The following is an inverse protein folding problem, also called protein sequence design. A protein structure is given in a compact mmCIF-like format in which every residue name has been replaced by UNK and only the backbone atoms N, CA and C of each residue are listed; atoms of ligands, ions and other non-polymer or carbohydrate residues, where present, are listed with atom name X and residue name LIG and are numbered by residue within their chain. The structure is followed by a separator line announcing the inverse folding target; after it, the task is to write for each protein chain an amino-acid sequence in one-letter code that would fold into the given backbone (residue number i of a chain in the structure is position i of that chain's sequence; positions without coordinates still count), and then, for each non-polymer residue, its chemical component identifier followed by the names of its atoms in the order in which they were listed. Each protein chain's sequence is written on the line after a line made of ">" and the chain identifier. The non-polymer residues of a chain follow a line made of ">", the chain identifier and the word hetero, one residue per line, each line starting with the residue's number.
data_IF_096244905968
#
_entry.id   IF_096244905968
#
_cell.length_a   1.000
_cell.length_b   1.000
_cell.length_c   1.000
_cell.angle_alpha   90.00
_cell.angle_beta   90.00
_cell.angle_gamma   90.00
#
_symmetry.space_group_name_H-M   'P 1'
#
loop_
_entity.id
_entity.type
_entity.pdbx_description
1 polymer ?
#
# COMPACT_ATOMS: atom_id res chain seq x y z
N UNK A 1 29.45 -18.29 5.08
CA UNK A 1 27.93 -18.50 5.11
C UNK A 1 27.28 -18.21 3.92
N UNK A 2 26.95 -18.70 2.96
CA UNK A 2 26.43 -18.10 2.15
C UNK A 2 25.14 -16.94 3.10
N UNK A 3 25.20 -15.45 2.07
CA UNK A 3 23.84 -14.84 2.65
C UNK A 3 22.87 -15.14 2.85
N UNK A 4 22.02 -15.10 2.86
CA UNK A 4 20.57 -14.96 3.06
C UNK A 4 19.95 -14.53 1.93
N UNK A 5 18.99 -14.94 1.04
CA UNK A 5 18.32 -13.94 -0.36
C UNK A 5 17.97 -13.02 0.19
N UNK A 6 17.38 -12.27 -0.60
CA UNK A 6 15.64 -11.33 -0.48
C UNK A 6 15.18 -12.13 -0.88
N UNK A 7 13.64 -11.62 -0.68
CA UNK A 7 12.85 -12.05 -1.62
C UNK A 7 11.83 -10.87 -2.18
N UNK A 8 10.76 -11.07 -2.88
CA UNK A 8 10.22 -9.87 -3.25
C UNK A 8 8.33 -10.50 -3.48
N UNK A 9 7.69 -9.92 -2.44
CA UNK A 9 6.01 -11.02 -2.24
C UNK A 9 4.97 -9.81 -2.82
N UNK A 10 4.42 -9.91 -4.55
CA UNK A 10 3.53 -9.68 -4.52
C UNK A 10 2.20 -9.87 -3.85
N UNK A 11 1.14 -8.85 -3.21
CA UNK A 11 0.43 -9.24 -2.29
C UNK A 11 -1.27 -9.19 -2.97
N UNK A 12 -1.87 -10.31 -3.54
CA UNK A 12 -3.11 -10.47 -4.54
C UNK A 12 -3.93 -11.28 -3.61
N UNK A 13 -5.57 -11.03 -4.20
CA UNK A 13 -6.69 -11.88 -4.43
C UNK A 13 -6.58 -12.75 -5.37
N UNK A 14 -6.30 -12.30 -6.30
CA UNK A 14 -5.51 -13.47 -7.63
C UNK A 14 -4.91 -12.36 -8.39
N UNK A 15 -3.93 -13.09 -8.86
CA UNK A 15 -2.80 -12.19 -9.45
C UNK A 15 -3.11 -11.84 -10.64
N UNK A 16 -3.51 -10.60 -11.57
CA UNK A 16 -3.48 -10.22 -12.73
C UNK A 16 -2.51 -10.63 -13.96
N UNK A 17 -2.46 -10.18 -15.30
CA UNK A 17 -1.74 -10.73 -16.11
C UNK A 17 -0.31 -9.67 -16.07
N UNK A 18 -0.57 -8.36 -15.65
CA UNK A 18 0.23 -7.65 -15.59
C UNK A 18 1.38 -7.53 -14.01
N UNK A 19 0.94 -8.04 -13.38
CA UNK A 19 2.02 -8.43 -12.42
C UNK A 19 2.63 -9.30 -12.50
N UNK A 20 2.12 -10.26 -12.92
CA UNK A 20 2.87 -12.08 -13.36
C UNK A 20 3.59 -11.59 -14.10
N UNK A 21 3.63 -10.62 -15.39
CA UNK A 21 4.40 -10.34 -16.52
C UNK A 21 5.63 -9.51 -15.96
N UNK A 22 5.27 -8.33 -15.04
CA UNK A 22 6.64 -7.89 -14.21
C UNK A 22 7.35 -8.10 -13.33
N UNK A 23 6.41 -9.50 -12.64
CA UNK A 23 7.50 -10.47 -11.67
C UNK A 23 8.32 -11.33 -12.49
N UNK A 24 7.58 -11.79 -13.81
CA UNK A 24 9.06 -12.57 -14.21
C UNK A 24 9.63 -11.86 -15.00
N UNK A 25 9.94 -10.39 -15.01
CA UNK A 25 10.82 -9.53 -15.50
C UNK A 25 11.66 -9.77 -14.54
N UNK A 26 11.16 -9.34 -13.50
CA UNK A 26 12.05 -8.99 -12.14
C UNK A 26 12.72 -10.34 -12.18
N UNK A 27 12.65 -11.52 -12.09
CA UNK A 27 12.81 -13.00 -12.15
C UNK A 27 14.24 -12.97 -13.44
N UNK A 28 13.81 -12.51 -14.55
CA UNK A 28 14.68 -12.84 -15.10
C UNK A 28 16.16 -11.87 -15.32
N UNK A 29 15.85 -10.87 -14.40
CA UNK A 29 16.86 -9.95 -14.54
C UNK A 29 18.09 -10.45 -13.93
N UNK A 30 19.38 -10.09 -14.42
CA UNK A 30 20.60 -11.22 -13.99
C UNK A 30 20.79 -10.33 -12.71
N UNK A 31 21.01 -9.18 -12.69
CA UNK A 31 21.03 -8.75 -11.26
C UNK A 31 20.50 -9.10 -9.77
N UNK A 32 19.32 -9.59 -10.38
CA UNK A 32 17.90 -9.59 -9.12
C UNK A 32 18.03 -11.45 -8.94
N UNK A 33 17.92 -12.37 -10.08
CA UNK A 33 17.66 -14.17 -10.17
C UNK A 33 18.91 -14.49 -9.32
N UNK A 34 19.58 -14.10 -9.02
CA UNK A 34 20.94 -15.48 -8.20
C UNK A 34 20.23 -14.43 -6.66
N UNK A 35 19.51 -13.41 -6.65
CA UNK A 35 19.93 -13.74 -4.93
C UNK A 35 18.59 -12.97 -4.39
N UNK A 36 17.48 -13.08 -5.19
CA UNK A 36 16.28 -12.48 -4.99
C UNK A 36 15.18 -13.19 -5.01
N UNK A 37 14.32 -13.99 -4.75
CA UNK A 37 13.72 -15.02 -5.55
C UNK A 37 12.06 -13.87 -5.60
N UNK A 38 11.56 -14.30 -6.66
CA UNK A 38 10.07 -13.25 -6.46
C UNK A 38 9.09 -14.61 -6.00
N UNK A 39 8.27 -13.99 -6.01
CA UNK A 39 6.75 -14.70 -5.01
C UNK A 39 5.89 -13.73 -5.26
N UNK A 40 4.84 -14.40 -5.35
CA UNK A 40 3.12 -14.09 -5.40
C UNK A 40 1.97 -14.52 -4.96
N UNK A 41 1.59 -13.97 -3.72
CA UNK A 41 0.80 -14.30 -2.53
C UNK A 41 -0.58 -14.51 -2.92
N UNK A 42 -1.44 -15.29 -3.24
CA UNK A 42 -2.54 -15.25 -3.40
C UNK A 42 -3.27 -15.29 -2.44
N UNK A 43 -4.68 -14.70 -1.85
CA UNK A 43 -5.61 -14.67 -0.99
C UNK A 43 -6.64 -15.81 -1.14
N UNK A 44 -7.18 -15.92 -2.51
CA UNK A 44 -8.30 -16.45 -3.34
C UNK A 44 -7.76 -18.12 -2.80
N UNK A 45 -8.41 -18.71 -1.18
CA UNK A 45 -8.00 -20.45 -1.75
C UNK A 45 -8.51 -20.98 -3.26
N UNK A 46 -9.60 -20.37 -3.55
CA UNK A 46 -9.81 -21.47 -4.82
C UNK A 46 -9.20 -21.30 -5.92
N UNK A 47 -8.09 -19.91 -6.07
CA UNK A 47 -7.61 -19.94 -7.28
C UNK A 47 -6.68 -20.97 -7.64
N UNK A 48 -6.41 -21.20 -8.97
CA UNK A 48 -6.25 -22.52 -9.95
C UNK A 48 -4.80 -21.88 -10.45
N UNK A 49 -3.73 -22.35 -9.57
CA UNK A 49 -2.11 -22.03 -9.89
C UNK A 49 -1.75 -22.19 -11.18
N UNK A 50 -1.12 -21.30 -11.83
CA UNK A 50 -0.53 -22.15 -13.22
C UNK A 50 0.69 -22.43 -13.20
N UNK A 51 1.29 -23.73 -13.31
CA UNK A 51 2.77 -23.57 -13.22
C UNK A 51 3.59 -22.33 -13.69
N UNK A 52 4.63 -22.38 -13.09
CA UNK A 52 5.92 -21.18 -13.32
C UNK A 52 6.90 -21.48 -12.82
N UNK A 53 8.00 -21.50 -13.75
CA UNK A 53 8.86 -22.00 -13.47
C UNK A 53 10.30 -20.69 -13.25
N UNK A 54 9.32 -19.20 -12.54
CA UNK A 54 10.31 -18.19 -12.57
C UNK A 54 10.12 -16.97 -11.40
N UNK A 55 8.11 -17.79 -11.08
CA UNK A 55 7.88 -17.57 -9.89
C UNK A 55 7.22 -18.15 -9.29
N UNK A 56 7.50 -18.09 -7.35
CA UNK A 56 7.29 -18.77 -6.30
C UNK A 56 5.37 -18.43 -6.54
N UNK A 57 4.55 -18.94 -6.33
CA UNK A 57 3.14 -18.75 -6.49
C UNK A 57 3.06 -19.45 -5.16
N UNK A 58 2.34 -18.15 -3.99
CA UNK A 58 1.99 -18.82 -2.42
C UNK A 58 0.31 -18.79 -2.16
N UNK A 59 0.21 -19.67 -2.04
CA UNK A 59 -1.43 -19.76 -1.44
C UNK A 59 -1.89 -20.71 -0.53
N UNK A 60 -1.55 -19.71 0.55
CA UNK A 60 -1.88 -20.08 2.27
C UNK A 60 -3.57 -21.04 2.38
N UNK A 61 -4.22 -21.51 3.32
CA UNK A 61 -5.56 -21.32 3.64
C UNK A 61 -5.40 -20.70 4.82
N UNK A 62 -6.47 -19.98 4.64
CA UNK A 62 -7.23 -19.04 5.46
C UNK A 62 -7.06 -19.70 7.25
N UNK A 63 -7.66 -20.70 7.49
CA UNK A 63 -7.23 -21.28 8.21
C UNK A 63 -6.03 -21.85 9.32
N UNK A 64 -5.39 -22.25 8.44
CA UNK A 64 -3.97 -22.09 8.93
C UNK A 64 -3.70 -21.11 9.00
N UNK A 65 -3.46 -19.97 8.93
CA UNK A 65 -3.17 -18.12 8.79
C UNK A 65 -3.20 -18.30 10.45
N UNK A 66 -4.77 -18.37 10.30
CA UNK A 66 -5.96 -18.05 11.89
C UNK A 66 -5.51 -18.72 12.84
N UNK A 67 -5.36 -20.41 12.84
CA UNK A 67 -4.78 -21.17 13.50
C UNK A 67 -3.60 -20.78 14.30
N UNK A 68 -2.12 -20.20 13.63
CA UNK A 68 -1.38 -19.89 13.85
C UNK A 68 -1.27 -18.43 14.24
N UNK A 69 -2.27 -17.44 14.52
CA UNK A 69 -2.31 -16.52 15.21
C UNK A 69 -2.20 -14.98 13.98
N UNK A 70 -2.24 -15.30 12.97
CA UNK A 70 -1.51 -14.30 11.79
C UNK A 70 -2.77 -13.94 11.33
N UNK A 71 -3.64 -13.18 11.55
CA UNK A 71 -4.66 -12.54 11.10
C UNK A 71 -5.20 -11.09 11.95
N UNK A 72 -5.96 -10.34 11.02
CA UNK A 72 -6.83 -9.32 11.21
C UNK A 72 -5.97 -8.26 11.07
N UNK A 73 -4.99 -8.34 10.85
CA UNK A 73 -3.91 -6.96 9.58
C UNK A 73 -4.44 -6.19 9.12
N UNK A 74 -5.92 -6.09 8.64
CA UNK A 74 -6.95 -5.11 7.92
C UNK A 74 -8.28 -4.87 8.13
N UNK A 75 -8.65 -5.86 9.61
CA UNK A 75 -9.75 -6.14 9.73
C UNK A 75 -10.82 -4.63 10.11
N UNK A 76 -9.96 -3.55 10.25
CA UNK A 76 -11.12 -1.79 10.19
C UNK A 76 -11.85 -1.88 8.53
N UNK A 77 -10.71 -2.10 7.80
CA UNK A 77 -11.24 -1.77 6.40
C UNK A 77 -11.94 -2.93 5.77
N UNK A 78 -11.67 -3.97 5.82
CA UNK A 78 -11.76 -5.21 4.65
C UNK A 78 -13.17 -6.24 5.51
N UNK A 79 -13.58 -6.17 6.95
CA UNK A 79 -13.96 -6.84 7.37
C UNK A 79 -13.95 -8.29 7.15
N UNK A 80 -12.51 -8.48 7.36
CA UNK A 80 -12.18 -10.22 6.86
C UNK A 80 -10.87 -10.79 7.69
N UNK A 81 -10.91 -11.73 8.10
CA UNK A 81 -10.29 -12.34 9.37
C UNK A 81 -8.90 -12.43 8.91
N UNK A 82 -8.71 -12.83 7.68
CA UNK A 82 -7.36 -13.39 6.90
C UNK A 82 -7.43 -12.78 5.88
N UNK A 83 -6.68 -12.04 5.07
CA UNK A 83 -5.77 -11.72 3.80
C UNK A 83 -4.30 -11.92 3.10
N UNK A 84 -3.89 -11.33 2.51
CA UNK A 84 -3.03 -11.88 1.41
C UNK A 84 -1.72 -11.58 2.61
N UNK A 85 -1.94 -10.27 3.12
CA UNK A 85 -1.11 -9.42 4.40
C UNK A 85 -0.68 -10.61 5.54
N UNK A 86 -1.57 -11.11 5.85
CA UNK A 86 -1.64 -11.90 6.89
C UNK A 86 -0.84 -12.89 6.69
N UNK A 87 -1.13 -13.66 5.50
CA UNK A 87 -0.56 -15.20 4.52
C UNK A 87 0.86 -14.55 4.40
N UNK A 88 1.38 -13.83 3.88
CA UNK A 88 2.64 -12.97 3.87
C UNK A 88 3.49 -13.49 5.26
N UNK A 89 3.01 -12.39 6.03
CA UNK A 89 3.60 -12.18 7.41
C UNK A 89 3.70 -14.31 7.74
N UNK A 90 2.34 -14.92 8.28
CA UNK A 90 2.96 -15.89 8.53
C UNK A 90 4.02 -16.93 7.54
N UNK A 91 3.98 -16.44 6.17
CA UNK A 91 5.11 -17.13 5.44
C UNK A 91 6.17 -16.89 5.80
N UNK A 92 6.75 -15.95 6.04
CA UNK A 92 7.71 -14.73 5.76
C UNK A 92 8.53 -14.80 7.46
N UNK A 93 7.47 -14.70 8.25
CA UNK A 93 7.92 -14.85 9.83
C UNK A 93 8.12 -16.20 10.26
N UNK A 94 7.27 -17.15 10.23
CA UNK A 94 6.89 -18.53 10.52
C UNK A 94 8.06 -19.46 9.77
N UNK A 95 7.25 -19.86 8.24
CA UNK A 95 7.59 -20.88 7.59
C UNK A 95 8.93 -20.63 6.82
N UNK A 96 9.25 -19.73 6.52
CA UNK A 96 10.58 -19.09 6.02
C UNK A 96 11.57 -18.32 7.09
N UNK A 97 11.25 -18.36 8.13
CA UNK A 97 12.15 -18.01 9.01
C UNK A 97 13.10 -17.50 8.77
N UNK A 98 13.85 -18.65 8.62
CA UNK A 98 15.00 -18.54 7.85
C UNK A 98 15.80 -18.47 7.02
N UNK A 99 14.85 -18.22 5.62
CA UNK A 99 15.22 -18.28 4.08
C UNK A 99 15.82 -17.62 3.90
N UNK A 100 15.28 -15.90 4.13
CA UNK A 100 15.66 -14.54 3.44
C UNK A 100 15.71 -13.30 4.82
N UNK A 101 16.84 -12.77 4.38
CA UNK A 101 17.46 -11.36 5.26
C UNK A 101 16.41 -10.11 4.88
N UNK A 102 15.82 -10.14 4.05
CA UNK A 102 15.30 -9.15 3.55
C UNK A 102 14.06 -9.35 2.57
N UNK A 103 12.69 -8.77 2.63
CA UNK A 103 11.78 -8.95 2.13
C UNK A 103 10.74 -7.72 1.72
N UNK A 104 10.84 -7.61 0.64
CA UNK A 104 9.79 -6.79 -0.04
C UNK A 104 8.45 -7.37 -0.01
N UNK A 105 7.19 -6.69 0.59
CA UNK A 105 5.92 -6.88 0.88
C UNK A 105 5.13 -5.86 -0.39
N UNK A 106 4.25 -5.99 -1.20
CA UNK A 106 4.19 -4.92 -2.18
C UNK A 106 2.54 -5.59 -2.59
N UNK A 107 1.56 -4.64 -2.39
CA UNK A 107 0.51 -4.74 -3.09
C UNK A 107 0.32 -4.64 -4.61
N UNK A 108 -0.90 -5.49 -5.12
CA UNK A 108 -0.86 -5.58 -6.29
C UNK A 108 -1.17 -4.53 -7.28
N UNK A 109 -1.85 -3.47 -6.67
CA UNK A 109 -1.98 -1.77 -7.17
C UNK A 109 -0.79 -1.03 -6.56
N UNK A 110 0.28 -1.10 -6.30
CA UNK A 110 1.50 -0.65 -6.10
C UNK A 110 2.25 -1.00 -7.31
N UNK A 111 2.20 0.73 -8.59
CA UNK A 111 2.84 -0.15 -9.53
C UNK A 111 4.62 0.51 -9.40
N UNK A 112 5.17 -0.79 -9.96
CA UNK A 112 6.79 0.17 -10.11
C UNK A 112 7.52 0.10 -11.83
N UNK A 113 7.74 1.41 -11.80
CA UNK A 113 7.86 1.60 -13.76
C UNK A 113 8.46 0.77 -14.45
N UNK A 114 9.76 -0.35 -13.70
CA UNK A 114 10.85 -0.67 -14.58
C UNK A 114 11.26 -1.44 -13.53
N UNK A 115 12.24 -2.94 -14.17
CA UNK A 115 13.06 -3.29 -13.19
C UNK A 115 14.18 -2.25 -12.33
N UNK A 116 14.46 -1.47 -13.39
CA UNK A 116 15.95 -0.46 -12.85
C UNK A 116 14.98 0.31 -11.62
N UNK A 117 13.77 0.28 -11.58
CA UNK A 117 13.71 1.21 -10.15
C UNK A 117 13.12 0.56 -9.33
N UNK A 118 12.83 -0.63 -9.23
CA UNK A 118 13.14 -1.94 -8.40
C UNK A 118 14.69 -1.79 -8.45
N UNK A 119 15.44 -2.65 -9.17
CA UNK A 119 16.86 -2.67 -8.45
C UNK A 119 17.33 -1.61 -7.69
N UNK A 120 17.52 -0.29 -8.48
CA UNK A 120 17.72 0.98 -7.55
C UNK A 120 17.73 0.81 -6.25
N UNK A 121 16.41 0.56 -5.99
CA UNK A 121 15.75 1.05 -4.99
C UNK A 121 16.15 -0.34 -3.56
N UNK A 122 15.71 -1.37 -3.89
CA UNK A 122 16.47 -2.46 -3.32
C UNK A 122 17.82 -2.91 -3.24
N UNK A 123 19.11 -2.57 -4.15
CA UNK A 123 20.26 -2.53 -3.88
C UNK A 123 21.04 -1.62 -2.67
N UNK A 124 20.09 -0.33 -2.69
CA UNK A 124 20.54 0.41 -1.68
C UNK A 124 20.28 0.42 -0.31
N UNK A 125 18.78 -0.12 -0.35
CA UNK A 125 18.02 0.25 1.06
C UNK A 125 18.15 -1.24 1.76
N UNK A 126 18.74 -2.58 0.77
CA UNK A 126 18.22 -3.91 1.52
C UNK A 126 19.73 -4.42 1.86
N UNK A 127 20.86 -3.68 1.52
CA UNK A 127 21.97 -4.57 2.14
C UNK A 127 22.94 -3.35 2.16
N UNK A 128 23.91 -4.18 2.72
CA UNK A 128 25.06 -3.01 3.52
C UNK A 128 24.25 -2.35 4.26
N UNK A 129 25.63 -0.97 5.02
CA UNK A 129 25.38 0.14 5.76
C UNK A 129 24.09 0.79 5.20
N UNK A 130 23.95 0.75 4.74
CA UNK A 130 22.75 1.85 4.04
C UNK A 130 21.28 1.21 4.19
N UNK A 131 21.31 -0.23 4.56
CA UNK A 131 19.82 -0.73 4.75
C UNK A 131 19.09 -0.14 5.83
N UNK A 132 17.70 -0.43 5.85
CA UNK A 132 17.08 -0.26 6.53
C UNK A 132 16.13 -1.88 7.32
N UNK A 133 16.06 -1.29 8.71
CA UNK A 133 14.73 -2.48 8.71
C UNK A 133 13.60 -2.04 8.80
N UNK A 134 12.91 -1.07 7.98
CA UNK A 134 11.67 -1.13 7.88
C UNK A 134 11.98 0.25 6.43
N UNK A 135 11.45 -0.11 5.60
CA UNK A 135 11.57 1.08 3.77
C UNK A 135 10.17 0.93 3.62
N UNK A 136 9.46 2.30 4.18
CA UNK A 136 8.22 2.51 3.74
C UNK A 136 7.92 3.81 3.31
N UNK A 137 6.96 4.83 3.08
CA UNK A 137 6.38 5.75 2.32
C UNK A 137 6.88 6.91 3.46
N UNK A 138 6.48 7.14 4.86
CA UNK A 138 6.87 7.92 5.94
C UNK A 138 6.99 7.30 7.56
N UNK A 139 7.51 8.12 8.22
CA UNK A 139 7.46 7.50 9.54
C UNK A 139 6.87 8.58 10.48
N UNK A 140 5.46 8.98 10.42
CA UNK A 140 4.66 9.84 11.52
C UNK A 140 4.66 9.35 12.64
N UNK A 141 4.75 10.13 13.75
CA UNK A 141 4.62 10.17 15.04
C UNK A 141 3.50 10.68 15.88
N UNK A 142 2.71 9.61 16.40
CA UNK A 142 1.85 10.22 17.43
C UNK A 142 2.24 9.97 19.16
N UNK A 143 3.37 11.05 19.41
CA UNK A 143 3.78 10.88 20.59
C UNK A 143 2.85 10.58 21.92
N UNK A 144 1.82 11.32 21.79
CA UNK A 144 1.03 11.25 23.30
C UNK A 144 -0.31 10.51 23.23
N UNK A 145 0.18 9.53 22.21
CA UNK A 145 -1.30 8.48 22.44
C UNK A 145 -2.62 9.03 22.06
N UNK A 146 -2.64 10.15 20.63
CA UNK A 146 -3.84 11.27 20.58
C UNK A 146 -5.11 9.76 19.96
N UNK A 147 -6.08 9.70 20.06
CA UNK A 147 -6.94 8.76 19.64
C UNK A 147 -7.84 9.34 18.69
N UNK A 148 -7.86 10.42 18.52
CA UNK A 148 -8.43 11.19 17.39
C UNK A 148 -8.88 11.09 15.81
N UNK A 149 -7.57 10.86 15.50
CA UNK A 149 -7.19 10.80 14.21
C UNK A 149 -6.83 9.12 13.26
N UNK A 150 -6.51 9.36 12.46
CA UNK A 150 -5.70 7.95 11.81
C UNK A 150 -6.30 6.45 12.69
N UNK A 151 -7.42 6.11 12.38
CA UNK A 151 -7.50 5.39 13.25
C UNK A 151 -7.15 4.69 14.73
N UNK A 152 -6.54 5.63 15.33
CA UNK A 152 -5.57 5.31 16.41
C UNK A 152 -6.35 4.50 17.78
N UNK A 153 -7.89 5.13 17.65
CA UNK A 153 -8.80 4.20 18.59
C UNK A 153 -8.32 2.59 19.17
N UNK A 154 -8.08 2.09 17.41
CA UNK A 154 -7.70 0.61 17.46
C UNK A 154 -6.23 0.19 18.29
N UNK A 155 -5.43 0.92 18.11
CA UNK A 155 -4.52 0.64 18.41
C UNK A 155 -4.06 0.76 20.42
N UNK A 156 -5.24 1.22 20.93
CA UNK A 156 -5.05 1.19 22.53
C UNK A 156 -5.59 -0.47 22.97
N UNK A 157 -4.58 -0.38 23.76
CA UNK A 157 -4.26 -2.19 24.34
C UNK A 157 -3.46 -3.13 23.31
N UNK A 158 -2.70 -2.59 22.28
CA UNK A 158 -1.88 -3.58 21.84
C UNK A 158 -0.58 -2.38 21.44
N UNK A 159 -0.06 -1.22 21.96
CA UNK A 159 0.82 -0.54 21.74
C UNK A 159 0.71 0.41 22.93
N UNK A 160 1.54 0.84 23.59
CA UNK A 160 1.80 2.02 24.38
C UNK A 160 2.37 3.15 23.30
N UNK A 161 2.24 4.26 23.93
CA UNK A 161 2.48 5.22 23.31
C UNK A 161 4.08 5.59 23.07
N UNK A 162 5.03 5.65 22.76
CA UNK A 162 4.67 6.68 21.16
C UNK A 162 4.16 5.51 20.23
N UNK A 163 3.01 5.58 19.63
CA UNK A 163 2.89 5.14 18.03
C UNK A 163 3.14 6.14 16.73
N UNK A 164 3.16 4.89 15.61
CA UNK A 164 4.02 5.53 13.87
C UNK A 164 3.40 4.94 13.10
N UNK A 165 3.23 5.41 12.46
CA UNK A 165 2.57 4.53 10.95
C UNK A 165 3.39 5.67 9.82
N UNK A 166 2.61 4.51 8.75
CA UNK A 166 2.68 4.67 7.54
C UNK A 166 1.59 4.36 6.33
N UNK A 167 1.94 4.97 5.10
CA UNK A 167 1.29 3.95 3.92
C UNK A 167 1.85 2.82 4.04
N UNK A 168 1.55 1.29 3.76
CA UNK A 168 2.38 0.46 3.75
C UNK A 168 1.70 0.06 2.68
N UNK A 169 1.60 0.10 1.56
CA UNK A 169 1.39 -0.97 0.08
C UNK A 169 2.67 -1.19 -0.74
N UNK A 170 3.63 -0.44 0.14
CA UNK A 170 5.08 -1.26 -0.45
C UNK A 170 5.80 -1.24 0.93
N UNK A 171 6.48 -2.19 1.02
CA UNK A 171 7.35 -1.97 2.10
C UNK A 171 8.20 -3.48 2.04
N UNK A 172 9.54 -2.29 2.62
CA UNK A 172 10.75 -3.43 2.78
C UNK A 172 11.41 -3.64 4.17
N UNK A 173 11.18 -5.42 4.42
CA UNK A 173 11.12 -5.57 5.92
C UNK A 173 12.55 -6.14 5.76
N UNK A 174 13.13 -5.79 6.98
CA UNK A 174 14.66 -6.85 7.12
C UNK A 174 13.95 -8.48 8.36
N UNK A 175 15.05 -9.25 8.59
CA UNK A 175 15.22 -10.27 9.35
C UNK A 175 14.87 -10.23 10.35
N UNK A 176 15.21 -8.90 11.11
CA UNK A 176 15.06 -8.31 12.62
C UNK A 176 13.27 -7.69 12.75
N UNK A 177 13.22 -6.68 11.52
CA UNK A 177 12.00 -6.89 11.80
C UNK A 177 10.85 -7.96 11.93
N UNK A 178 11.39 -8.95 10.73
CA UNK A 178 10.16 -9.95 10.35
C UNK A 178 9.93 -10.79 11.77
N UNK A 179 11.21 -10.97 12.66
CA UNK A 179 11.37 -11.76 14.11
C UNK A 179 10.42 -11.10 15.01
N UNK A 180 10.82 -9.58 15.25
CA UNK A 180 9.91 -8.96 16.16
C UNK A 180 8.43 -9.03 15.85
N UNK A 181 7.97 -8.82 15.02
CA UNK A 181 6.80 -9.36 14.21
C UNK A 181 6.17 -10.91 14.53
N UNK A 182 6.80 -11.99 14.32
CA UNK A 182 7.30 -12.55 14.55
C UNK A 182 6.44 -13.44 16.08
N UNK A 183 7.13 -12.72 16.82
CA UNK A 183 7.39 -12.95 18.07
C UNK A 183 6.33 -12.05 18.62
N UNK A 184 5.70 -10.99 18.29
CA UNK A 184 4.41 -10.05 18.72
C UNK A 184 3.32 -11.50 18.51
N UNK A 185 3.38 -12.10 17.28
CA UNK A 185 2.05 -12.80 17.30
C UNK A 185 2.59 -14.09 17.93
N UNK A 186 3.73 -14.81 18.59
CA UNK A 186 3.58 -15.87 19.13
C UNK A 186 2.69 -15.02 20.61
N UNK A 187 2.70 -14.15 21.15
CA UNK A 187 2.78 -13.21 22.31
C UNK A 187 1.54 -13.26 22.41
N UNK A 188 0.61 -12.71 21.17
CA UNK A 188 -0.11 -11.92 21.31
C UNK A 188 -1.92 -12.63 20.40
N UNK A 189 -1.34 -13.76 19.59
CA UNK A 189 -2.15 -14.47 18.87
C UNK A 189 -3.30 -13.92 17.92
N UNK A 190 -2.46 -12.36 17.61
CA UNK A 190 -3.20 -11.46 16.13
C UNK A 190 -1.94 -10.86 15.64
N UNK A 191 -2.64 -9.86 14.49
CA UNK A 191 -1.73 -8.92 13.46
C UNK A 191 -2.15 -7.78 13.80
N UNK A 192 -1.82 -6.94 14.47
CA UNK A 192 -2.31 -5.06 14.99
C UNK A 192 -2.53 -4.95 13.34
N UNK A 193 -3.41 -3.35 13.33
CA UNK A 193 -3.26 -3.27 11.77
C UNK A 193 -1.99 -2.29 11.39
N UNK A 194 -2.06 -2.57 10.15
CA UNK A 194 -0.73 -3.02 9.43
C UNK A 194 -0.19 -1.77 9.12
N UNK A 195 -0.73 -0.70 9.08
CA UNK A 195 -0.44 0.83 9.10
C UNK A 195 0.39 1.41 9.89
N UNK A 196 -0.24 0.84 11.37
CA UNK A 196 0.70 1.12 12.52
C UNK A 196 1.60 0.50 13.02
N UNK A 197 1.24 -0.79 12.56
CA UNK A 197 2.01 -2.07 13.17
C UNK A 197 3.59 -2.16 12.87
N UNK A 198 3.96 -1.99 11.63
CA UNK A 198 5.48 -1.98 11.46
C UNK A 198 6.25 -0.78 11.60
N UNK A 199 5.71 -0.09 11.49
CA UNK A 199 6.36 1.43 12.37
C UNK A 199 6.46 1.69 13.77
N UNK A 200 5.22 1.24 14.21
CA UNK A 200 5.90 1.07 15.98
C UNK A 200 6.39 0.41 16.26
N UNK A 201 6.53 -0.97 16.09
CA UNK A 201 7.21 -2.08 16.54
C UNK A 201 8.87 -1.92 15.97
N UNK A 202 8.85 -1.30 14.73
CA UNK A 202 10.22 -1.34 14.31
C UNK A 202 10.93 0.15 15.58
N UNK A 203 10.37 1.58 15.52
CA UNK A 203 10.67 2.36 15.98
C UNK A 203 10.30 1.19 17.84
N UNK A 204 9.72 1.26 18.94
CA UNK A 204 9.78 0.65 19.76
C UNK A 204 11.14 -0.52 19.93
N UNK A 205 11.57 -1.06 18.94
CA UNK A 205 12.41 -1.72 19.10
C UNK A 205 13.88 -1.15 18.91
N UNK A 206 13.98 -0.04 18.93
CA UNK A 206 15.15 0.72 18.09
C UNK A 206 15.64 0.28 16.85
N UNK A 207 14.56 0.07 15.83
CA UNK A 207 15.10 -0.51 14.44
C UNK A 207 15.31 0.89 13.89
N UNK A 208 15.86 0.73 12.40
CA UNK A 208 16.11 2.13 11.63
C UNK A 208 15.08 1.72 10.16
N UNK A 209 14.01 2.92 10.58
CA UNK A 209 12.92 3.44 9.44
C UNK A 209 13.47 3.68 8.38
N UNK A 210 13.51 3.81 7.18
CA UNK A 210 14.11 4.66 6.24
C UNK A 210 12.88 4.99 5.35
N UNK A 211 12.80 6.46 5.21
CA UNK A 211 11.75 7.05 4.14
C UNK A 211 12.19 7.26 2.53
N UNK A 212 12.36 6.52 1.52
CA UNK A 212 13.13 7.00 0.69
C UNK A 212 12.21 8.08 -0.29
N UNK A 213 12.56 8.84 -1.10
CA UNK A 213 12.33 9.91 -1.76
C UNK A 213 11.10 9.05 -2.92
N UNK A 214 11.83 7.80 -3.18
CA UNK A 214 10.97 7.04 -4.62
C UNK A 214 9.89 6.08 -4.24
N UNK A 215 9.63 6.05 -2.38
CA UNK A 215 8.16 5.65 -1.85
C UNK A 215 6.97 6.77 -1.72
N UNK A 216 7.58 8.57 -2.11
CA UNK A 216 6.52 9.62 -1.58
C UNK A 216 5.95 9.53 -2.58
N UNK A 217 5.14 8.69 -3.94
CA UNK A 217 3.89 8.94 -4.76
C UNK A 217 3.30 7.77 -3.90
N UNK A 218 3.54 6.57 -3.07
CA UNK A 218 2.34 5.70 -2.27
C UNK A 218 1.78 6.80 -1.61
N UNK A 219 0.25 6.67 -1.79
CA UNK A 219 -0.65 7.50 -1.27
C UNK A 219 -1.79 7.08 -1.18
N UNK A 220 -2.75 7.30 -0.27
CA UNK A 220 -4.05 6.87 -0.26
C UNK A 220 -4.84 6.68 -1.81
N UNK A 221 -5.35 8.14 -2.07
CA UNK A 221 -5.89 8.31 -3.01
C UNK A 221 -5.19 9.28 -4.03
N UNK A 222 -4.87 8.87 -5.24
CA UNK A 222 -4.10 9.21 -6.45
C UNK A 222 -4.71 9.52 -7.96
N UNK A 223 -4.72 10.23 -8.96
CA UNK A 223 -5.10 9.68 -10.21
C UNK A 223 -3.68 9.90 -11.12
N UNK A 224 -2.59 8.55 -10.63
CA UNK A 224 -1.87 9.09 -11.55
C UNK A 224 -2.12 8.25 -13.28
N UNK A 225 -0.83 9.04 -13.93
CA UNK A 225 -1.21 9.39 -15.33
C UNK A 225 0.26 9.04 -15.97
N UNK A 226 1.09 8.36 -17.38
CA UNK A 226 1.92 8.24 -17.92
C UNK A 226 2.92 9.36 -17.66
N UNK A 227 2.36 10.86 -17.78
CA UNK A 227 3.31 11.85 -17.86
C UNK A 227 4.00 11.64 -16.14
N UNK A 228 3.12 11.55 -15.25
CA UNK A 228 3.56 11.95 -13.56
C UNK A 228 4.36 10.04 -13.72
N UNK A 229 4.66 9.33 -14.18
CA UNK A 229 5.46 8.53 -14.14
C UNK A 229 6.70 8.71 -14.86
N UNK A 230 6.27 9.58 -15.70
CA UNK A 230 7.61 9.71 -16.78
C UNK A 230 8.86 11.00 -16.27
N UNK A 231 7.94 11.69 -15.29
CA UNK A 231 8.83 12.95 -14.25
C UNK A 231 9.18 12.66 -12.88
N UNK A 232 9.11 11.04 -12.86
CA UNK A 232 9.73 10.36 -11.42
C UNK A 232 9.55 8.91 -11.87
N UNK A 233 10.46 8.48 -13.18
CA UNK A 233 10.66 7.14 -13.14
C UNK A 233 11.22 6.31 -12.66
N UNK A 234 11.80 6.65 -11.34
CA UNK A 234 12.06 5.58 -10.46
C UNK A 234 11.16 5.38 -8.42
N UNK A 235 9.92 6.22 -9.11
CA UNK A 235 9.10 6.11 -8.29
C UNK A 235 8.40 4.91 -8.26
N UNK A 236 8.00 5.06 -7.17
CA UNK A 236 6.81 3.43 -7.21
C UNK A 236 5.65 4.22 -6.67
N UNK A 237 4.31 4.26 -7.27
CA UNK A 237 3.17 4.99 -7.61
C UNK A 237 1.76 3.65 -6.81
N UNK A 238 1.32 4.53 -5.88
CA UNK A 238 -0.03 4.03 -5.39
C UNK A 238 -0.74 4.97 -5.27
N UNK A 239 -2.39 4.59 -5.35
CA UNK A 239 -3.00 3.09 -6.13
C UNK A 239 -2.74 3.33 -7.83
N UNK A 240 -2.72 2.44 -8.14
CA UNK A 240 -2.86 2.03 -9.70
C UNK A 240 -3.62 0.47 -9.95
N UNK A 241 -5.11 0.46 -10.07
CA UNK A 241 -5.49 -0.72 -9.88
C UNK A 241 -6.27 -1.25 -11.05
N UNK A 242 -5.81 -0.61 -12.28
CA UNK A 242 -6.49 -0.85 -13.46
C UNK A 242 -4.75 -1.71 -14.43
N UNK A 243 -5.24 -2.51 -14.54
CA UNK A 243 -4.04 -3.74 -14.87
C UNK A 243 -3.70 -3.29 -16.73
N UNK A 244 -5.00 -2.62 -17.97
CA UNK A 244 -4.34 -2.20 -18.49
C UNK A 244 -3.38 -1.02 -18.94
N UNK A 245 -4.03 0.08 -17.79
CA UNK A 245 -3.44 1.09 -17.17
C UNK A 245 -1.86 0.85 -17.39
N UNK A 246 -1.43 0.33 -16.15
CA UNK A 246 -0.13 -0.20 -16.06
C UNK A 246 0.35 -0.62 -17.09
N UNK A 247 0.11 -1.56 -17.72
CA UNK A 247 0.54 -2.15 -19.00
C UNK A 247 1.10 -1.42 -20.37
N UNK A 248 0.01 -0.74 -20.31
CA UNK A 248 0.11 0.85 -21.17
C UNK A 248 1.48 1.48 -20.88
N UNK A 249 1.18 2.43 -19.63
CA UNK A 249 2.04 3.17 -19.49
C UNK A 249 3.86 2.50 -19.24
N UNK A 250 3.54 1.04 -18.82
CA UNK A 250 5.13 0.55 -18.75
C UNK A 250 5.43 0.35 -21.14
N UNK A 251 4.71 -0.22 -21.24
CA UNK A 251 5.21 0.07 -23.20
C UNK A 251 5.44 1.52 -23.44
N UNK A 252 4.60 2.63 -23.41
CA UNK A 252 5.22 3.97 -23.53
C UNK A 252 6.29 4.14 -22.81
N UNK A 253 7.25 4.22 -21.42
CA UNK A 253 8.57 3.93 -20.87
C UNK A 253 9.39 3.64 -21.77
N UNK A 254 9.12 2.03 -22.59
CA UNK A 254 10.12 1.46 -23.51
C UNK A 254 10.38 1.90 -24.52
N UNK A 255 9.08 2.60 -24.99
CA UNK A 255 9.23 3.18 -26.70
C UNK A 255 9.64 4.85 -26.55
N UNK A 256 9.87 4.92 -25.81
CA UNK A 256 10.09 6.44 -25.26
C UNK A 256 11.20 7.20 -24.32
N UNK A 257 11.95 5.89 -23.76
CA UNK A 257 13.23 6.75 -23.44
C UNK A 257 14.26 6.84 -24.34
N UNK A 258 14.83 8.20 -24.75
CA UNK A 258 15.80 8.24 -25.44
C UNK A 258 16.93 7.27 -25.27
N UNK A 259 17.27 6.53 -26.55
CA UNK A 259 18.64 6.31 -26.17
C UNK A 259 19.39 7.04 -26.63
N UNK A 260 20.05 7.69 -25.17
CA UNK A 260 21.51 8.48 -25.19
C UNK A 260 22.29 7.86 -25.39
N UNK A 261 23.13 8.48 -26.89
CA UNK A 261 24.59 8.12 -27.25
C UNK A 261 25.67 7.31 -26.85
N UNK A 262 25.50 6.05 -26.58
CA UNK A 262 27.01 5.52 -26.08
C UNK A 262 27.77 5.61 -27.84
N UNK A 263 28.70 6.62 -27.51
CA UNK A 263 29.44 6.76 -28.68
C UNK A 263 30.42 4.79 -28.45
N UNK A 264 29.75 4.64 -29.88
CA UNK A 264 30.33 2.92 -30.00
C UNK A 264 32.29 2.58 -30.12
N UNK A 265 32.92 2.29 -29.07
CA UNK A 265 34.72 1.65 -30.16
C UNK A 265 33.64 -0.01 -29.86
N UNK A 266 34.03 -0.46 -31.15
CA UNK A 266 33.99 -1.60 -31.35
C UNK A 266 33.13 -3.07 -31.22
N UNK A 267 32.93 -3.31 -32.53
CA UNK A 267 32.24 -4.42 -32.73
C UNK A 267 32.37 -5.75 -32.24
N UNK A 268 30.96 -6.56 -31.84
CA UNK A 268 31.72 -7.39 -30.85
C UNK A 268 30.18 -8.66 -31.51
N UNK A 269 30.21 -9.31 -32.10
CA UNK A 269 29.07 -9.62 -32.69
C UNK A 269 28.23 -11.12 -31.81
N UNK A 270 27.01 -10.62 -31.86
CA UNK A 270 26.22 -11.78 -31.59
C UNK A 270 25.03 -12.40 -32.40
N UNK A 271 25.03 -13.36 -32.74
CA UNK A 271 23.64 -13.63 -33.74
C UNK A 271 22.28 -14.33 -32.96
N UNK A 272 21.33 -13.47 -33.26
CA UNK A 272 19.82 -13.92 -32.26
C UNK A 272 18.76 -13.26 -32.73
N UNK A 273 18.45 -14.42 -34.13
CA UNK A 273 17.22 -13.71 -34.56
C UNK A 273 15.97 -13.56 -33.53
N UNK A 274 15.26 -12.43 -33.40
CA UNK A 274 14.05 -11.94 -33.00
C UNK A 274 12.94 -12.83 -33.62
N UNK A 275 11.96 -13.84 -33.40
CA UNK A 275 10.64 -13.96 -33.83
C UNK A 275 10.14 -12.89 -34.44
N UNK A 276 10.17 -12.53 -35.67
CA UNK A 276 8.77 -11.73 -36.45
C UNK A 276 7.38 -12.23 -36.15
N UNK A 277 6.62 -11.55 -35.21
CA UNK A 277 4.89 -11.41 -34.95
C UNK A 277 4.46 -10.54 -36.37
N UNK A 278 4.46 -11.48 -37.10
CA UNK A 278 3.17 -10.62 -37.99
C UNK A 278 1.46 -11.04 -37.78
N UNK A 279 1.33 -9.97 -36.50
CA UNK A 279 -0.09 -10.36 -36.24
C UNK A 279 -0.81 -9.02 -37.43
N UNK A 280 -1.75 -9.56 -37.94
CA UNK A 280 -2.33 -8.64 -38.48
C UNK A 280 -3.70 -7.96 -37.66
N UNK A 281 -4.33 -6.58 -37.56
CA UNK A 281 -5.22 -5.79 -36.68
C UNK A 281 -6.63 -6.05 -37.49
N UNK A 282 -7.27 -6.77 -36.23
CA UNK A 282 -8.33 -7.21 -37.21
C UNK A 282 -9.79 -5.81 -36.90
N UNK A 283 -9.94 -5.05 -38.21
CA UNK A 283 -10.91 -4.04 -38.47
C UNK A 283 -12.24 -4.84 -37.98
N UNK A 284 -12.38 -3.98 -37.26
CA UNK A 284 -14.08 -3.99 -36.54
C UNK A 284 -14.80 -2.75 -37.27
N UNK A 285 -15.42 -3.44 -38.35
CA UNK A 285 -16.53 -2.57 -39.28
C UNK A 285 -18.13 -2.57 -38.26
N UNK A 286 -18.46 -1.58 -37.65
CA UNK A 286 -19.66 -1.11 -36.89
C UNK A 286 -20.47 -0.33 -37.74
N UNK A 287 -21.33 -0.65 -38.15
CA UNK A 287 -22.13 0.34 -39.15
C UNK A 287 -22.90 1.44 -37.87
N UNK A 288 -22.76 2.72 -38.19
CA UNK A 288 -23.51 4.10 -37.64
C UNK A 288 -25.03 3.87 -38.52
N UNK A 289 -26.38 4.14 -37.48
CA UNK A 289 -27.79 4.23 -37.89
C UNK A 289 -27.83 6.00 -38.54
N UNK A 290 -28.24 6.05 -39.76
CA UNK A 290 -28.46 7.44 -40.42
C UNK A 290 -29.42 7.91 -39.69
N UNK A 291 -29.98 8.90 -39.24
CA UNK A 291 -30.86 10.31 -39.01
C UNK A 291 -31.32 11.10 -39.89
N UNK A 292 -31.84 11.41 -41.11
CA UNK A 292 -32.47 12.24 -41.83
C UNK A 292 -32.85 13.59 -41.23
N UNK A 293 -32.10 14.92 -41.01
CA UNK A 293 -32.63 15.88 -40.89
C UNK A 293 -32.37 17.18 -41.85
N UNK A 294 -33.34 18.00 -42.70
CA UNK A 294 -32.90 18.69 -43.70
C UNK A 294 -32.10 20.28 -43.36
N UNK A 295 -31.43 20.77 -44.04
CA UNK A 295 -30.52 21.57 -43.83
C UNK A 295 -31.09 22.74 -44.99
N UNK A 296 -31.53 23.74 -44.48
CA UNK A 296 -31.67 24.93 -44.95
C UNK A 296 -30.16 26.04 -45.30
N UNK A 297 -29.90 26.11 -46.33
CA UNK A 297 -28.74 27.17 -46.76
C UNK A 297 -29.26 28.63 -46.85
N UNK A 298 -28.60 29.30 -46.01
CA UNK A 298 -28.49 30.84 -46.35
C UNK A 298 -27.15 31.29 -46.64
N UNK A 299 -26.60 31.91 -48.13
CA UNK A 299 -25.65 33.05 -47.88
C UNK A 299 -25.27 34.36 -47.75
N UNK A 300 -24.45 34.18 -47.04
CA UNK A 300 -23.76 35.92 -46.87
C UNK A 300 -23.19 36.31 -45.60
N UNK A 301 -21.98 36.92 -46.21
CA UNK A 301 -21.21 37.79 -45.18
C UNK A 301 -20.90 37.47 -44.28
N UNK A 302 -19.32 37.62 -43.17
CA UNK A 302 -18.72 38.01 -42.20
C UNK A 302 -19.19 39.08 -41.65
N UNK A 303 -19.31 39.36 -39.91
CA UNK A 303 -19.25 40.19 -39.45
C UNK A 303 -18.57 39.91 -38.39
N UNK A 304 -17.32 40.77 -38.12
CA UNK A 304 -16.77 41.06 -37.15
C UNK A 304 -17.59 41.29 -35.93
N UNK A 305 -16.84 41.24 -34.82
CA UNK A 305 -17.80 41.82 -34.04
C UNK A 305 -16.92 41.38 -32.25
N UNK A 306 -16.34 42.65 -31.71
CA UNK A 306 -15.55 42.72 -30.50
C UNK A 306 -16.22 42.48 -29.55
N UNK A 307 -16.58 41.90 -28.60
CA UNK A 307 -17.23 42.19 -27.38
C UNK A 307 -17.57 40.99 -26.95
N UNK A 308 -16.98 41.09 -25.26
CA UNK A 308 -17.53 41.58 -23.83
C UNK A 308 -17.32 39.44 -23.11
N UNK A 309 -16.64 39.40 -22.18
CA UNK A 309 -16.54 38.21 -21.13
C UNK A 309 -17.91 38.20 -20.44
N UNK A 310 -18.91 37.16 -20.45
CA UNK A 310 -19.97 37.12 -19.73
C UNK A 310 -19.55 36.86 -18.41
N UNK A 311 -20.08 37.51 -17.07
CA UNK A 311 -19.81 37.88 -15.67
C UNK A 311 -21.06 36.53 -15.40
N UNK A 312 -20.75 35.23 -14.81
CA UNK A 312 -21.23 34.29 -14.24
C UNK A 312 -21.71 34.91 -12.55
N UNK A 313 -23.20 35.48 -12.36
CA UNK A 313 -23.52 35.53 -10.92
C UNK A 313 -23.88 34.19 -10.79
N UNK A 314 -23.35 33.51 -10.05
CA UNK A 314 -23.93 31.71 -9.47
C UNK A 314 -24.72 32.02 -8.20
N UNK A 315 -25.82 32.21 -8.46
CA UNK A 315 -26.63 32.20 -7.08
C UNK A 315 -26.54 30.49 -6.49
N UNK A 316 -26.13 30.33 -5.06
CA UNK A 316 -25.99 28.85 -4.27
C UNK A 316 -27.57 28.21 -4.30
N UNK A 317 -27.70 27.08 -4.80
CA UNK A 317 -29.05 26.43 -4.06
C UNK A 317 -28.98 26.10 -2.53
N UNK A 318 -29.64 26.19 -1.62
CA UNK A 318 -29.96 26.06 -0.54
C UNK A 318 -30.75 24.71 -0.33
N UNK A 319 -30.33 23.66 0.24
CA UNK A 319 -31.01 22.34 0.07
C UNK A 319 -31.56 22.46 1.70
N UNK A 320 -32.56 22.03 2.12
CA UNK A 320 -33.49 21.98 2.95
C UNK A 320 -33.11 20.40 3.14
N UNK A 321 -32.54 19.62 4.10
CA UNK A 321 -32.52 18.50 4.51
C UNK A 321 -33.35 18.29 5.81
N UNK A 322 -34.38 17.84 5.68
CA UNK A 322 -35.48 17.53 7.54
C UNK A 322 -34.39 16.57 8.01
N UNK A 323 -34.28 16.82 9.09
CA UNK A 323 -33.50 15.31 9.82
C UNK A 323 -34.60 14.83 10.54
N UNK A 324 -34.35 13.53 10.73
CA UNK A 324 -35.35 12.78 11.41
C UNK A 324 -34.94 12.70 13.36
N UNK A 325 -35.96 13.05 13.83
CA UNK A 325 -35.92 12.96 15.12
C UNK A 325 -36.56 11.86 15.60
N UNK A 326 -35.47 10.71 16.70
CA UNK A 326 -36.26 9.78 17.20
C UNK A 326 -36.32 10.55 18.60
N UNK A 327 -37.46 10.42 19.06
CA UNK A 327 -38.04 10.84 20.20
C UNK A 327 -37.23 10.21 21.45
N UNK A 328 -36.79 10.37 22.33
CA UNK A 328 -36.37 10.13 23.43
C UNK A 328 -37.80 10.31 24.74
N UNK A 329 -37.92 9.14 25.10
CA UNK A 329 -39.08 9.14 26.25
C UNK A 329 -38.26 9.29 27.68
N UNK A 330 -38.78 10.73 28.02
CA UNK A 330 -38.78 10.87 29.76
C UNK A 330 -40.18 10.73 30.16
N UNK A 331 -40.17 9.45 31.49
CA UNK A 331 -40.76 9.17 32.17
C UNK A 331 -40.34 10.09 33.62
N UNK A 332 -41.04 10.44 33.96
CA UNK A 332 -40.80 11.55 35.18
C UNK A 332 -42.25 10.87 36.65
N UNK A 333 -41.79 11.01 37.49
CA UNK A 333 -42.42 10.40 38.80
C UNK A 333 -43.91 9.82 39.02
N UNK A 334 -43.75 8.62 39.58
CA UNK A 334 -44.31 8.60 41.18
C UNK A 334 -44.20 8.27 42.25
N UNK A 335 -44.26 8.82 43.12
CA UNK A 335 -44.10 8.31 44.88
C UNK A 335 -42.81 7.22 45.51
N UNK A 336 -42.29 8.08 46.82
CA UNK A 336 -41.35 7.48 47.54
C UNK A 336 -42.25 6.68 48.67
N UNK A 337 -41.78 6.42 49.83
CA UNK A 337 -40.80 5.88 50.61
C UNK A 337 -40.31 4.64 51.15
N UNK A 338 -40.00 4.05 52.25
CA UNK A 338 -38.54 4.06 52.04
C UNK A 338 -37.24 3.50 52.83
N UNK A 339 -36.24 3.57 52.90
CA UNK A 339 -34.61 2.95 53.95
C UNK A 339 -33.43 2.44 52.95
N UNK A 340 -32.71 2.88 53.94
CA UNK A 340 -30.91 2.06 53.87
C UNK A 340 -29.83 2.39 52.78
N UNK A 341 -29.37 3.34 53.44
CA UNK A 341 -27.85 3.10 53.32
C UNK A 341 -27.00 3.78 52.13
N UNK A 342 -26.80 5.05 52.15
CA UNK A 342 -25.43 5.70 51.70
C UNK A 342 -24.24 5.76 52.48
N UNK A 343 -23.39 5.27 52.01
CA UNK A 343 -21.89 5.41 52.92
C UNK A 343 -21.42 5.89 51.47
N UNK A 344 -20.80 7.03 51.30
CA UNK A 344 -20.11 8.19 50.89
C UNK A 344 -18.51 7.59 51.28
N UNK A 345 -17.57 7.29 50.57
CA UNK A 345 -16.12 7.65 51.20
C UNK A 345 -15.40 8.32 49.41
N UNK A 346 -15.13 9.92 50.53
CA UNK A 346 -14.33 10.44 49.76
C UNK A 346 -12.85 10.53 50.59
N UNK A 347 -11.97 10.37 50.31
CA UNK A 347 -10.62 10.19 50.94
C UNK A 347 -10.08 11.65 50.23
N UNK A 348 -10.29 12.16 51.30
CA UNK A 348 -8.99 14.19 51.38
C UNK A 348 -7.38 13.47 52.00
N UNK A 349 -6.87 14.16 51.19
CA UNK A 349 -5.34 14.21 52.16
C UNK A 349 -5.08 14.42 53.43
N UNK A 350 -4.02 13.86 54.08
CA UNK A 350 -3.66 14.75 55.13
C UNK A 350 -2.64 15.16 55.06
N UNK A 351 -2.45 16.46 55.42
CA UNK A 351 -1.20 17.33 55.88
C UNK A 351 -0.52 16.29 56.99
N UNK A 352 1.03 15.99 56.50
CA UNK A 352 2.13 16.44 57.59
C UNK A 352 3.56 15.50 56.60
N UNK A 353 4.62 16.59 56.34
CA UNK A 353 5.40 16.19 56.02
C UNK A 353 6.57 17.05 56.66
N UNK A 354 7.72 17.03 56.99
CA UNK A 354 8.72 17.87 57.38
C UNK A 354 9.80 18.43 56.28
N UNK A 355 10.63 19.42 56.29
CA UNK A 355 10.84 20.48 55.54
C UNK A 355 12.15 19.29 54.44
N UNK A 356 12.24 19.86 53.19
CA UNK A 356 13.68 19.16 52.52
C UNK A 356 14.75 19.59 53.01
N UNK A 357 16.15 18.89 52.98
CA UNK A 357 17.64 18.93 52.80
C UNK A 357 18.01 19.77 51.45
N UNK A 358 18.90 20.40 51.32
CA UNK A 358 19.44 21.01 49.58
C UNK A 358 20.53 20.28 49.20
N UNK A 359 20.43 20.37 47.98
CA UNK A 359 21.32 19.75 47.17
C UNK A 359 22.72 19.92 46.88
N UNK A 360 23.02 18.72 46.60
CA UNK A 360 24.77 18.31 45.69
C UNK A 360 24.61 17.59 44.30
#
# INVERSE_FOLDING_TARGET
>A
MNSKKSAVCYLTRTPDSETIQFAEQLARDSRLSSNVDICIMIDDNNFQIQANSLINFIQINNNECISNGYHSSNKLEMNKDCISWDKALYYFCHIKQNDYAFVWLIEDDCFIPSVDSFFSLHDKYSKGYSSGDLICQKNDENLYGDTSTWKWGDVVGKFSPPWYHSMVCAIGCSRRLLDAIGNYVKQRRFLPFLEYMFNTIAMQSQMKVINPSELSTIVFREDWTSEHVRQRPNNWFHPFKNEHVRRDIRLVLVFQMPTHNVEHPGNIGYPGQMPQYQGQMPQYQGQMPQYQGQMPQYQGQMPQYQGQIPQYQGSIPQYQGAIPQYPYFMASSYNLPPDSGCVVFSHTYPSNMPPPYPPY
#
